data_IF_742324248571
#
_entry.id   IF_742324248571
#
_cell.length_a   1.000
_cell.length_b   1.000
_cell.length_c   1.000
_cell.angle_alpha   90.00
_cell.angle_beta   90.00
_cell.angle_gamma   90.00
#
_symmetry.space_group_name_H-M   'P 1'
#
loop_
_entity.id
_entity.type
_entity.pdbx_description
1 polymer ?
#
# COMPACT_ATOMS: atom_id res chain seq x y z
N UNK A 1 51.80 46.34 -37.75
CA UNK A 1 50.88 46.52 -36.86
C UNK A 1 51.15 44.97 -36.61
N UNK A 2 51.08 44.39 -35.61
CA UNK A 2 49.98 43.79 -34.80
C UNK A 2 49.84 41.99 -35.48
N UNK A 3 50.58 41.52 -34.94
CA UNK A 3 50.10 39.55 -35.31
C UNK A 3 50.20 38.97 -33.89
N UNK A 4 49.18 38.67 -33.05
CA UNK A 4 48.94 38.20 -31.77
C UNK A 4 49.34 37.48 -31.45
N UNK A 5 50.08 37.05 -29.91
CA UNK A 5 50.60 36.06 -29.68
C UNK A 5 49.63 35.38 -28.81
N UNK A 6 49.39 33.71 -29.04
CA UNK A 6 47.84 33.08 -28.56
C UNK A 6 49.02 31.92 -27.65
N UNK A 7 48.02 32.25 -25.93
CA UNK A 7 48.70 31.59 -25.20
C UNK A 7 48.37 29.77 -24.99
N UNK A 8 49.30 29.54 -24.35
CA UNK A 8 48.35 27.80 -24.01
C UNK A 8 47.60 27.89 -23.14
N UNK A 9 46.48 26.50 -23.22
CA UNK A 9 46.83 26.08 -22.00
C UNK A 9 46.06 24.45 -22.33
N UNK A 10 46.65 23.05 -21.82
CA UNK A 10 45.94 22.15 -21.70
C UNK A 10 44.92 22.54 -20.32
N UNK A 11 43.99 21.47 -20.67
CA UNK A 11 43.09 21.34 -18.99
C UNK A 11 42.56 19.97 -19.36
N UNK A 12 43.19 18.67 -18.86
CA UNK A 12 42.50 17.52 -19.17
C UNK A 12 40.98 17.37 -17.97
N UNK A 13 39.97 17.62 -18.71
CA UNK A 13 38.61 17.34 -17.78
C UNK A 13 38.20 15.99 -17.40
N UNK A 14 38.57 15.21 -16.38
CA UNK A 14 38.46 14.30 -15.88
C UNK A 14 36.58 13.76 -15.50
N UNK A 15 35.83 13.42 -16.31
CA UNK A 15 34.65 13.58 -15.83
C UNK A 15 34.54 12.39 -15.31
N UNK A 16 34.31 12.62 -13.78
CA UNK A 16 33.44 11.73 -12.91
C UNK A 16 32.21 11.58 -13.32
N UNK A 17 32.09 10.17 -13.88
CA UNK A 17 30.51 9.80 -13.57
C UNK A 17 30.55 9.45 -13.00
N UNK A 18 29.95 9.88 -11.20
CA UNK A 18 29.31 9.24 -10.04
C UNK A 18 27.90 9.45 -10.44
N UNK A 19 27.65 8.08 -10.86
CA UNK A 19 26.37 7.72 -11.19
C UNK A 19 25.61 7.85 -9.20
N UNK A 20 24.73 9.17 -8.99
CA UNK A 20 24.56 9.16 -8.55
C UNK A 20 23.44 7.73 -7.69
N UNK A 21 23.53 6.84 -7.12
CA UNK A 21 23.27 5.41 -6.91
C UNK A 21 21.99 6.34 -5.84
N UNK A 22 20.84 6.86 -6.58
CA UNK A 22 19.53 7.11 -5.89
C UNK A 22 19.28 5.89 -4.74
N UNK A 23 19.28 6.45 -3.57
CA UNK A 23 19.12 5.21 -2.36
C UNK A 23 17.72 5.61 -2.22
N UNK A 24 17.10 4.43 -3.07
CA UNK A 24 15.46 4.49 -3.29
C UNK A 24 14.98 3.72 -1.90
N UNK A 25 14.21 3.78 -0.95
CA UNK A 25 13.34 3.68 0.25
C UNK A 25 12.80 2.63 -0.37
N UNK A 26 13.26 1.90 0.46
CA UNK A 26 12.18 0.56 0.70
C UNK A 26 10.88 0.47 0.16
N UNK A 27 10.51 0.05 -0.77
CA UNK A 27 8.97 -0.16 -1.48
C UNK A 27 8.17 -0.44 -0.36
N UNK A 28 7.15 0.44 -0.60
CA UNK A 28 5.49 -0.64 0.12
C UNK A 28 5.43 -1.55 0.18
N UNK A 29 4.41 -2.00 1.39
CA UNK A 29 4.54 -3.40 1.51
C UNK A 29 2.89 -3.73 2.18
N UNK A 30 2.06 -4.44 2.01
CA UNK A 30 0.63 -4.95 2.45
C UNK A 30 0.80 -6.14 1.96
N UNK A 31 0.08 -6.61 3.51
CA UNK A 31 -0.30 -8.45 3.45
C UNK A 31 -1.46 -8.31 4.47
N UNK A 32 -2.38 -9.12 4.11
CA UNK A 32 -3.85 -8.83 5.04
C UNK A 32 -3.92 -10.24 4.51
N UNK A 33 -4.44 -10.82 5.92
CA UNK A 33 -5.01 -12.38 6.44
C UNK A 33 -6.13 -12.36 7.41
N UNK A 34 -7.07 -13.47 7.09
CA UNK A 34 -7.10 -14.19 5.95
C UNK A 34 -7.72 -13.17 4.60
N UNK A 35 -7.70 -14.07 3.35
CA UNK A 35 -8.07 -13.36 1.90
C UNK A 35 -9.61 -13.90 1.87
N UNK A 36 -10.39 -14.43 3.04
CA UNK A 36 -12.05 -14.68 3.01
C UNK A 36 -12.44 -14.69 3.95
N UNK A 37 -13.47 -14.11 4.00
CA UNK A 37 -14.33 -14.37 5.59
C UNK A 37 -15.28 -14.43 5.20
N UNK A 38 -15.77 -15.69 5.70
CA UNK A 38 -17.27 -16.24 5.89
C UNK A 38 -18.13 -15.94 6.81
N UNK A 39 -19.48 -15.49 7.17
CA UNK A 39 -20.33 -15.25 8.12
C UNK A 39 -21.41 -16.24 8.15
N UNK A 40 -22.81 -16.28 9.05
CA UNK A 40 -23.46 -16.59 9.04
C UNK A 40 -25.05 -15.44 8.64
N UNK A 41 -26.21 -15.75 8.80
CA UNK A 41 -26.87 -15.12 7.96
C UNK A 41 -27.55 -14.18 9.26
N UNK A 42 -27.19 -14.28 10.35
CA UNK A 42 -27.56 -13.45 11.63
C UNK A 42 -26.85 -13.88 12.93
N UNK A 43 -26.74 -12.91 13.93
CA UNK A 43 -25.89 -12.79 14.90
C UNK A 43 -24.72 -13.38 14.65
N UNK A 44 -23.84 -12.68 14.19
CA UNK A 44 -22.44 -13.24 13.60
C UNK A 44 -21.71 -12.64 14.98
N UNK A 45 -20.19 -12.96 15.11
CA UNK A 45 -19.45 -12.43 15.71
C UNK A 45 -18.43 -12.10 15.37
N UNK A 46 -17.62 -11.00 15.59
CA UNK A 46 -16.61 -10.40 14.69
C UNK A 46 -15.41 -11.22 15.04
N UNK A 47 -15.15 -11.11 12.92
CA UNK A 47 -13.68 -11.38 12.88
C UNK A 47 -12.50 -10.68 12.31
N UNK A 48 -10.86 -11.14 12.85
CA UNK A 48 -9.89 -10.08 12.03
C UNK A 48 -9.36 -10.29 11.34
N UNK A 49 -8.81 -9.28 10.48
CA UNK A 49 -8.19 -9.48 9.47
C UNK A 49 -6.84 -8.77 10.02
N UNK A 50 -5.86 -9.53 10.14
CA UNK A 50 -4.31 -9.49 9.92
C UNK A 50 -3.57 -8.13 9.26
N UNK A 51 -3.43 -6.99 9.04
CA UNK A 51 -2.68 -6.48 8.18
C UNK A 51 -1.22 -5.92 8.69
N UNK A 52 -0.58 -6.46 7.77
CA UNK A 52 1.00 -5.98 8.19
C UNK A 52 1.35 -5.26 7.01
N UNK A 53 2.23 -3.97 7.13
CA UNK A 53 2.83 -2.69 6.16
C UNK A 53 4.34 -2.43 7.35
N UNK A 54 4.49 -1.61 6.31
CA UNK A 54 5.89 -0.06 6.54
C UNK A 54 5.52 0.51 6.42
N UNK A 55 3.95 0.63 5.82
CA UNK A 55 3.50 2.15 5.82
C UNK A 55 2.87 2.88 6.96
N UNK A 56 3.11 3.91 7.84
CA UNK A 56 2.45 4.52 9.49
C UNK A 56 0.85 3.85 8.94
N UNK A 57 0.44 4.90 7.83
CA UNK A 57 -1.08 5.13 7.45
C UNK A 57 -1.24 4.46 7.04
N UNK A 58 -1.92 3.55 7.08
CA UNK A 58 -3.02 2.74 6.07
C UNK A 58 -4.34 3.02 5.87
N UNK A 59 -5.32 2.69 5.52
CA UNK A 59 -7.11 3.04 5.34
C UNK A 59 -7.41 1.81 4.38
N UNK A 60 -8.41 1.26 4.29
CA UNK A 60 -9.84 0.50 3.95
C UNK A 60 -11.13 1.40 3.49
N UNK A 61 -11.48 0.74 2.74
CA UNK A 61 -13.12 0.82 2.22
C UNK A 61 -13.67 -0.61 2.53
N UNK A 62 -14.86 -0.79 2.40
CA UNK A 62 -15.77 -1.58 2.56
C UNK A 62 -17.22 -1.73 1.96
N UNK A 63 -18.14 -2.36 1.65
CA UNK A 63 -19.31 -2.23 1.52
C UNK A 63 -20.41 -2.18 1.90
N UNK A 64 -21.35 -1.49 2.23
CA UNK A 64 -22.14 -0.49 3.45
C UNK A 64 -23.04 -1.40 4.26
N UNK A 65 -22.89 -2.65 3.87
CA UNK A 65 -23.10 -3.67 4.86
C UNK A 65 -22.29 -4.36 6.20
N UNK A 66 -21.08 -4.02 5.74
CA UNK A 66 -20.05 -4.63 6.05
C UNK A 66 -19.72 -3.75 6.93
N UNK A 67 -19.52 -4.24 8.60
CA UNK A 67 -19.22 -3.28 9.72
C UNK A 67 -17.41 -3.83 9.74
N UNK A 68 -16.70 -2.39 9.79
CA UNK A 68 -14.99 -2.45 10.11
C UNK A 68 -14.37 -1.18 10.99
N UNK A 69 -14.05 -2.02 11.74
CA UNK A 69 -13.15 -1.39 12.55
C UNK A 69 -11.45 -1.55 12.69
N UNK A 70 -10.71 -0.10 13.12
CA UNK A 70 -9.25 -0.51 13.14
C UNK A 70 -9.18 -0.69 14.86
N UNK A 71 -8.46 -1.58 15.11
CA UNK A 71 -8.22 -2.10 16.59
C UNK A 71 -6.75 -2.89 16.82
N UNK A 72 -5.64 -2.36 17.45
CA UNK A 72 -4.65 -3.16 17.28
C UNK A 72 -3.87 -2.76 15.92
N UNK A 73 -3.99 -2.16 15.23
CA UNK A 73 -3.10 -2.34 13.51
C UNK A 73 -4.10 -3.41 12.74
N UNK A 74 -5.12 -4.00 13.23
CA UNK A 74 -5.50 -5.09 12.34
C UNK A 74 -7.53 -4.21 11.94
N UNK A 75 -8.08 -5.24 11.10
CA UNK A 75 -9.47 -4.78 11.30
C UNK A 75 -10.15 -6.13 11.88
N UNK A 76 -11.05 -5.13 12.51
CA UNK A 76 -12.10 -6.08 13.38
C UNK A 76 -13.34 -6.20 12.61
N UNK A 77 -14.10 -7.09 12.08
CA UNK A 77 -14.74 -6.81 10.67
C UNK A 77 -16.26 -7.61 10.89
N UNK A 78 -16.94 -7.37 11.00
CA UNK A 78 -18.77 -8.09 10.85
C UNK A 78 -19.76 -7.50 9.83
N UNK A 79 -20.60 -8.04 9.81
CA UNK A 79 -21.67 -7.92 8.75
C UNK A 79 -23.18 -7.97 9.49
N UNK A 80 -23.92 -6.62 8.76
CA UNK A 80 -25.36 -6.48 9.33
C UNK A 80 -26.38 -7.84 8.85
N UNK A 81 -26.93 -8.15 9.79
CA UNK A 81 -27.92 -9.50 9.10
C UNK A 81 -28.50 -9.53 7.69
N UNK A 82 -27.96 -10.96 7.52
CA UNK A 82 -28.84 -10.96 5.83
C UNK A 82 -30.03 -11.59 5.98
N UNK A 83 -31.45 -10.63 5.88
CA UNK A 83 -32.57 -10.60 5.87
C UNK A 83 -33.25 -11.88 4.62
N UNK A 84 -32.52 -11.56 3.33
CA UNK A 84 -33.29 -12.10 2.19
C UNK A 84 -32.45 -13.49 2.20
N UNK A 85 -32.92 -14.53 1.22
CA UNK A 85 -32.58 -16.06 0.94
C UNK A 85 -31.72 -15.92 -0.20
N UNK A 86 -31.01 -15.12 -0.53
CA UNK A 86 -30.02 -14.80 -1.04
C UNK A 86 -29.04 -14.76 -0.71
N UNK A 87 -27.82 -15.65 -1.07
CA UNK A 87 -25.84 -15.33 -0.49
C UNK A 87 -25.54 -14.42 -0.69
N UNK A 88 -24.70 -13.01 -0.57
CA UNK A 88 -23.88 -11.69 -0.72
C UNK A 88 -22.73 -12.08 -0.23
N UNK A 89 -21.52 -11.89 -1.18
CA UNK A 89 -20.76 -11.62 -1.08
C UNK A 89 -20.73 -9.84 -0.87
N UNK A 90 -19.46 -9.38 -0.03
CA UNK A 90 -18.81 -8.37 -0.47
C UNK A 90 -17.32 -8.25 0.04
N UNK A 91 -16.66 -7.18 -0.37
CA UNK A 91 -15.32 -6.45 -0.17
C UNK A 91 -14.71 -5.46 0.27
N UNK A 92 -14.26 -5.82 1.24
CA UNK A 92 -12.98 -4.95 1.92
C UNK A 92 -11.78 -4.71 0.56
N UNK A 93 -11.27 -3.34 0.73
CA UNK A 93 -10.36 -3.02 0.06
C UNK A 93 -8.97 -2.83 0.72
N UNK A 94 -8.09 -2.76 1.17
CA UNK A 94 -6.96 -2.27 1.92
C UNK A 94 -6.16 -1.72 1.51
N UNK A 95 -5.53 -0.55 1.82
CA UNK A 95 -4.28 0.52 1.06
C UNK A 95 -3.42 1.17 1.69
N UNK A 96 -2.25 0.84 1.58
CA UNK A 96 -1.29 1.35 2.14
C UNK A 96 -0.19 2.04 1.24
N UNK A 97 0.33 3.38 1.36
CA UNK A 97 1.16 3.95 0.09
C UNK A 97 1.05 3.17 -1.30
N UNK A 98 1.78 3.40 -1.99
CA UNK A 98 2.28 2.84 -2.71
C UNK A 98 2.03 1.04 -3.36
N UNK A 99 1.61 0.34 -1.92
CA UNK A 99 2.08 -1.09 -2.37
C UNK A 99 0.54 -1.21 -3.04
N UNK A 100 0.69 -2.10 -3.34
CA UNK A 100 -0.71 -2.96 -4.43
C UNK A 100 -2.16 -3.19 -3.44
N UNK A 101 -2.94 -2.37 -3.28
CA UNK A 101 -4.02 -2.83 -2.45
C UNK A 101 -4.19 -4.05 -2.15
N UNK A 102 -4.63 -5.05 -1.44
CA UNK A 102 -5.17 -5.91 -0.86
C UNK A 102 -6.84 -5.87 -1.01
N UNK A 103 -7.17 -7.04 -1.62
CA UNK A 103 -8.71 -7.11 -1.85
C UNK A 103 -9.30 -8.50 -0.54
N UNK A 104 -9.77 -8.60 0.45
CA UNK A 104 -11.27 -9.10 0.74
C UNK A 104 -12.22 -9.67 0.69
N UNK A 105 -12.65 -10.57 0.93
CA UNK A 105 -14.08 -10.93 0.18
C UNK A 105 -14.70 -11.63 1.39
#
# INVERSE_FOLDING_TARGET
>A
MKGKILIAAAAALVLFSCTEKEMESPADTLEVTPATLDFGWKNNEPKTLTVKTNVEDWDFSADGWIEATVEGGNLVVNVTDNEEYEERTGKILVMAGNAKPVRVE
#
